data_IF_741788793852
#
_entry.id   IF_741788793852
#
_cell.length_a   1.000
_cell.length_b   1.000
_cell.length_c   1.000
_cell.angle_alpha   90.00
_cell.angle_beta   90.00
_cell.angle_gamma   90.00
#
_symmetry.space_group_name_H-M   'P 1'
#
loop_
_entity.id
_entity.type
_entity.pdbx_description
1 polymer ?
#
# COMPACT_ATOMS: atom_id res chain seq x y z
N UNK A 1 -7.65 3.56 -20.10
CA UNK A 1 -7.89 1.80 -20.54
C UNK A 1 -6.00 1.87 -21.11
N UNK A 2 -5.29 0.85 -20.21
CA UNK A 2 -4.41 0.58 -21.04
C UNK A 2 -3.62 -0.55 -19.53
N UNK A 3 -2.93 -2.05 -20.63
CA UNK A 3 -3.21 -2.92 -19.46
C UNK A 3 -1.61 -3.09 -19.88
N UNK A 4 -1.29 -4.95 -19.47
CA UNK A 4 0.58 -5.17 -19.75
C UNK A 4 0.74 -4.94 -21.33
N UNK A 5 1.55 -4.52 -21.67
CA UNK A 5 1.96 -4.58 -23.02
C UNK A 5 2.47 -6.13 -23.61
N UNK A 6 2.85 -6.50 -24.29
CA UNK A 6 3.18 -7.98 -24.72
C UNK A 6 4.53 -8.03 -24.23
N UNK A 7 5.64 -7.04 -24.12
CA UNK A 7 6.64 -6.84 -23.32
C UNK A 7 6.66 -6.77 -22.04
N UNK A 8 5.38 -6.21 -21.46
CA UNK A 8 4.70 -6.02 -19.87
C UNK A 8 4.76 -7.43 -19.45
N UNK A 9 3.87 -8.44 -20.41
CA UNK A 9 3.47 -9.62 -19.89
C UNK A 9 4.98 -10.64 -19.77
N UNK A 10 6.16 -10.37 -20.93
CA UNK A 10 6.74 -11.12 -20.73
C UNK A 10 8.28 -10.82 -19.76
N UNK A 11 7.86 -9.56 -18.97
CA UNK A 11 8.36 -9.27 -17.89
C UNK A 11 7.84 -9.88 -16.83
N UNK A 12 6.69 -10.04 -16.60
CA UNK A 12 6.04 -10.60 -15.72
C UNK A 12 6.37 -11.73 -15.18
N UNK A 13 6.33 -12.70 -16.30
CA UNK A 13 6.40 -14.11 -16.79
C UNK A 13 8.31 -14.29 -15.79
N UNK A 14 9.50 -13.36 -16.45
CA UNK A 14 10.29 -13.64 -16.21
C UNK A 14 10.69 -13.15 -14.69
N UNK A 15 9.86 -12.38 -13.98
CA UNK A 15 10.18 -12.06 -12.07
C UNK A 15 9.46 -13.50 -11.66
N UNK A 16 8.17 -13.83 -12.44
CA UNK A 16 8.20 -15.67 -11.58
C UNK A 16 9.17 -15.99 -11.79
N UNK A 17 9.57 -16.24 -12.83
CA UNK A 17 10.63 -17.48 -13.05
C UNK A 17 12.14 -16.83 -12.52
N UNK A 18 12.57 -15.66 -12.31
CA UNK A 18 13.76 -15.28 -11.07
C UNK A 18 13.26 -15.13 -9.48
N UNK A 19 12.07 -15.85 -9.17
CA UNK A 19 11.46 -15.70 -7.91
C UNK A 19 11.63 -14.35 -7.13
N UNK A 20 10.94 -13.14 -8.10
CA UNK A 20 11.09 -11.90 -7.83
C UNK A 20 9.50 -11.65 -8.02
N UNK A 21 8.85 -10.80 -6.88
CA UNK A 21 7.79 -10.55 -6.13
C UNK A 21 7.39 -9.79 -6.89
N UNK A 22 6.33 -9.52 -7.64
CA UNK A 22 5.34 -8.73 -8.36
C UNK A 22 4.19 -7.66 -7.51
N UNK A 23 4.68 -6.51 -7.59
CA UNK A 23 3.76 -5.43 -6.82
C UNK A 23 2.84 -4.81 -7.90
N UNK A 24 1.74 -4.52 -7.68
CA UNK A 24 0.99 -3.78 -8.37
C UNK A 24 0.08 -2.33 -7.48
N UNK A 25 0.82 -2.08 -6.56
CA UNK A 25 0.60 -0.92 -5.82
C UNK A 25 0.53 0.35 -6.87
N UNK A 26 1.63 0.92 -7.22
CA UNK A 26 0.92 1.35 -8.21
C UNK A 26 0.25 1.61 -9.54
N UNK A 27 -0.09 0.59 -9.64
CA UNK A 27 -0.62 0.25 -10.99
C UNK A 27 -2.06 0.50 -11.05
N UNK A 28 -2.84 0.45 -12.39
CA UNK A 28 -4.51 1.08 -12.09
C UNK A 28 -5.10 -0.56 -12.13
N UNK A 29 -5.67 -0.31 -12.14
CA UNK A 29 -6.49 -1.82 -11.69
C UNK A 29 -6.95 -2.91 -12.73
N UNK A 30 -6.78 -2.14 -14.10
CA UNK A 30 -6.65 -3.34 -14.76
C UNK A 30 -5.23 -4.17 -15.19
N UNK A 31 -4.20 -3.55 -14.93
CA UNK A 31 -2.88 -3.74 -14.76
C UNK A 31 -2.45 -4.78 -13.34
N UNK A 32 -3.29 -4.53 -12.61
CA UNK A 32 -3.55 -6.04 -11.25
C UNK A 32 -4.54 -7.37 -12.24
N UNK A 33 -5.33 -7.09 -12.91
CA UNK A 33 -6.08 -7.65 -12.91
C UNK A 33 -4.94 -8.81 -14.31
N UNK A 34 -4.46 -7.77 -15.35
CA UNK A 34 -3.45 -8.35 -15.81
C UNK A 34 -2.21 -9.11 -15.58
N UNK A 35 -1.79 -8.47 -14.62
CA UNK A 35 -0.40 -9.19 -13.87
C UNK A 35 -1.05 -10.48 -13.15
N UNK A 36 -2.16 -10.58 -12.38
CA UNK A 36 -2.70 -11.65 -11.94
C UNK A 36 -3.01 -13.08 -12.63
N UNK A 37 -3.84 -12.31 -14.29
CA UNK A 37 -3.85 -13.26 -15.19
C UNK A 37 -2.54 -14.09 -15.95
N UNK A 38 -1.35 -13.37 -15.55
CA UNK A 38 0.01 -13.75 -16.36
C UNK A 38 1.16 -14.56 -15.04
N UNK A 39 0.75 -14.25 -13.89
CA UNK A 39 1.44 -14.56 -12.84
C UNK A 39 1.60 -15.78 -12.52
N UNK A 40 2.61 -16.39 -12.12
CA UNK A 40 2.60 -17.85 -11.76
C UNK A 40 2.68 -17.92 -10.21
N UNK A 41 3.05 -16.89 -9.37
CA UNK A 41 2.64 -17.01 -8.38
C UNK A 41 2.16 -15.70 -7.66
N UNK A 42 1.51 -15.77 -6.50
CA UNK A 42 0.76 -14.51 -5.53
C UNK A 42 1.19 -13.04 -6.15
N UNK A 43 0.45 -12.28 -6.42
CA UNK A 43 1.03 -10.90 -6.93
C UNK A 43 0.50 -10.11 -5.45
N UNK A 44 1.37 -9.25 -4.94
CA UNK A 44 1.07 -8.36 -3.98
C UNK A 44 0.42 -6.84 -3.99
N UNK A 45 -0.36 -6.19 -3.26
CA UNK A 45 -0.22 -5.18 -3.18
C UNK A 45 0.44 -4.52 -1.86
N UNK A 46 1.80 -4.33 -2.17
CA UNK A 46 2.54 -3.76 -1.10
C UNK A 46 2.51 -2.60 -0.50
N UNK A 47 1.62 -1.51 -0.82
CA UNK A 47 1.03 -0.29 -0.09
C UNK A 47 0.29 0.68 -0.88
N UNK A 48 -1.16 0.06 -0.35
CA UNK A 48 -2.66 1.14 -0.99
C UNK A 48 -3.66 1.12 0.38
N UNK A 49 -4.43 1.62 0.22
CA UNK A 49 -6.18 1.98 0.63
C UNK A 49 -7.33 1.17 0.45
N UNK A 50 -7.65 0.71 0.80
CA UNK A 50 -9.17 0.40 0.10
C UNK A 50 -9.93 2.03 0.02
N UNK A 51 -10.46 1.67 -1.61
CA UNK A 51 -11.38 3.00 -2.35
C UNK A 51 -12.73 2.91 -1.51
N UNK A 52 -13.10 2.19 -1.43
CA UNK A 52 -14.41 1.75 -0.66
C UNK A 52 -14.47 2.53 0.92
N UNK A 53 -13.51 2.60 1.99
CA UNK A 53 -13.48 3.19 3.14
C UNK A 53 -12.79 4.55 3.16
N UNK A 54 -12.10 5.09 2.07
CA UNK A 54 -11.73 6.38 1.36
C UNK A 54 -11.20 6.59 -0.36
N UNK A 55 -12.09 7.39 -0.59
CA UNK A 55 -11.82 7.28 -1.95
C UNK A 55 -10.52 8.17 -2.21
N UNK A 56 -9.87 7.29 -2.94
CA UNK A 56 -8.45 8.07 -3.46
C UNK A 56 -8.20 7.19 -4.76
N UNK A 57 -7.53 7.52 -6.02
CA UNK A 57 -7.06 7.08 -7.19
C UNK A 57 -5.78 5.61 -6.95
N UNK A 58 -5.21 6.25 -5.94
CA UNK A 58 -4.24 5.32 -5.36
C UNK A 58 -4.77 3.98 -4.74
N UNK A 59 -6.03 4.53 -4.05
CA UNK A 59 -6.98 2.49 -3.20
C UNK A 59 -7.26 2.06 -4.10
N UNK A 60 -7.56 0.81 -3.68
CA UNK A 60 -7.68 -0.28 -4.80
C UNK A 60 -9.45 -0.56 -4.62
N UNK A 61 -10.13 -1.43 -5.28
CA UNK A 61 -11.65 -1.85 -4.89
C UNK A 61 -11.72 -3.22 -3.95
N UNK A 62 -12.71 -3.33 -3.84
CA UNK A 62 -12.80 -4.60 -3.28
C UNK A 62 -12.81 -5.98 -3.71
N UNK A 63 -13.38 -5.57 -4.75
CA UNK A 63 -12.75 -6.98 -5.90
C UNK A 63 -11.44 -7.42 -6.65
N UNK A 64 -10.50 -6.49 -6.61
CA UNK A 64 -9.21 -6.63 -6.46
C UNK A 64 -8.33 -6.89 -5.71
N UNK A 65 -8.50 -6.10 -4.52
CA UNK A 65 -8.42 -6.78 -3.12
C UNK A 65 -8.26 -8.14 -2.63
N UNK A 66 -9.89 -8.45 -2.75
CA UNK A 66 -10.59 -10.07 -2.81
C UNK A 66 -9.77 -10.97 -3.60
N UNK A 67 -9.76 -10.57 -5.20
CA UNK A 67 -8.74 -11.30 -6.13
C UNK A 67 -7.51 -11.42 -5.69
N UNK A 68 -6.98 -10.36 -5.13
CA UNK A 68 -5.58 -10.76 -4.83
C UNK A 68 -5.64 -11.91 -3.76
N UNK A 69 -6.05 -11.59 -2.68
CA UNK A 69 -6.08 -12.77 -1.48
C UNK A 69 -6.55 -13.87 -1.87
N UNK A 70 -7.58 -14.21 -3.00
CA UNK A 70 -7.97 -15.64 -3.20
C UNK A 70 -6.70 -15.79 -4.47
N UNK A 71 -5.67 -15.45 -4.91
CA UNK A 71 -4.79 -15.53 -5.83
C UNK A 71 -3.76 -16.08 -4.75
N UNK A 72 -4.14 -16.17 -3.27
CA UNK A 72 -2.88 -16.43 -2.32
C UNK A 72 -1.94 -15.17 -2.08
N UNK A 73 -2.48 -14.13 -2.49
CA UNK A 73 -1.47 -12.45 -2.52
C UNK A 73 -1.15 -12.06 -1.15
N UNK A 74 -1.02 -11.05 -1.26
CA UNK A 74 -1.36 -9.80 0.27
C UNK A 74 -1.10 -8.09 -0.42
N UNK A 75 -2.16 -7.80 0.97
CA UNK A 75 -2.36 -6.48 0.78
C UNK A 75 -1.73 -5.36 1.99
N UNK A 76 -0.93 -4.63 1.43
CA UNK A 76 -0.08 -3.81 2.96
C UNK A 76 -0.99 -2.58 2.76
N UNK A 77 -1.66 -2.54 3.94
CA UNK A 77 -2.42 -1.20 4.50
C UNK A 77 -1.20 -0.42 4.68
N UNK A 78 -1.76 1.18 3.73
CA UNK A 78 -1.06 2.23 3.85
C UNK A 78 -1.23 3.08 4.78
N UNK A 79 0.04 4.21 5.40
CA UNK A 79 -0.85 4.87 6.69
C UNK A 79 -0.74 6.27 6.40
N UNK A 80 -0.37 6.81 5.01
CA UNK A 80 -0.87 8.24 4.81
C UNK A 80 -2.38 8.64 4.71
N UNK A 81 -1.88 9.72 5.55
CA UNK A 81 -3.34 10.21 5.92
C UNK A 81 -4.58 10.36 5.14
N UNK A 82 -3.96 11.36 3.59
CA UNK A 82 -4.41 11.38 2.93
C UNK A 82 -5.20 10.32 1.71
N UNK A 83 -4.85 9.32 2.00
CA UNK A 83 -5.31 8.41 1.45
C UNK A 83 -5.96 7.48 2.22
N UNK A 84 -6.00 7.48 3.46
CA UNK A 84 -7.10 6.63 4.15
C UNK A 84 -8.59 7.62 4.94
N UNK A 85 -8.34 8.72 4.92
CA UNK A 85 -9.58 9.93 4.63
C UNK A 85 -9.51 10.53 3.97
N UNK A 86 -10.60 11.02 3.60
CA UNK A 86 -11.28 12.22 2.28
C UNK A 86 -10.73 13.67 3.18
N UNK A 87 -10.99 14.05 4.68
CA UNK A 87 -10.92 15.44 4.90
C UNK A 87 -9.43 14.83 5.91
N UNK A 88 -8.64 16.00 6.24
CA UNK A 88 -7.41 16.33 7.34
C UNK A 88 -8.10 15.87 8.65
N UNK A 89 -6.94 15.76 9.05
CA UNK A 89 -7.36 15.24 10.66
C UNK A 89 -7.26 13.51 10.76
N UNK A 90 -6.75 12.56 10.25
CA UNK A 90 -6.47 11.19 9.98
C UNK A 90 -5.54 10.71 11.55
N UNK A 91 -6.51 9.66 11.68
CA UNK A 91 -5.59 9.40 13.09
C UNK A 91 -5.63 7.60 13.02
N UNK A 92 -4.83 7.06 13.94
CA UNK A 92 -4.78 5.18 14.05
C UNK A 92 -5.91 4.60 14.05
N UNK A 93 -7.64 5.24 14.62
CA UNK A 93 -8.44 4.87 14.07
C UNK A 93 -8.73 4.32 12.60
N UNK A 94 -8.59 5.87 11.94
CA UNK A 94 -8.92 5.71 10.12
C UNK A 94 -7.93 4.58 10.12
N UNK A 95 -6.56 4.21 10.12
CA UNK A 95 -5.69 2.99 9.79
C UNK A 95 -6.25 1.59 10.09
N UNK A 96 -6.82 1.68 11.63
CA UNK A 96 -7.55 0.70 12.24
C UNK A 96 -8.72 0.28 11.10
N UNK A 97 -9.61 1.20 10.80
CA UNK A 97 -10.95 1.15 9.95
C UNK A 97 -10.51 0.20 8.64
N UNK A 98 -9.41 0.88 7.76
CA UNK A 98 -8.68 0.45 6.51
C UNK A 98 -8.59 -1.27 6.61
N UNK A 99 -7.80 -1.24 7.64
CA UNK A 99 -7.47 -2.44 7.72
C UNK A 99 -8.25 -3.39 8.14
N UNK A 100 -9.48 -3.33 8.97
CA UNK A 100 -10.64 -4.03 9.21
C UNK A 100 -11.42 -4.71 8.26
N UNK A 101 -11.59 -3.02 7.45
CA UNK A 101 -12.48 -3.41 6.44
C UNK A 101 -11.51 -4.73 5.12
N UNK A 102 -10.15 -3.89 4.99
CA UNK A 102 -10.01 -5.24 4.56
C UNK A 102 -9.50 -6.56 4.66
N UNK A 103 -9.69 -6.81 6.01
CA UNK A 103 -9.71 -8.00 6.50
C UNK A 103 -10.94 -9.15 6.56
N UNK A 104 -12.09 -8.25 6.36
CA UNK A 104 -13.83 -8.65 6.06
C UNK A 104 -13.42 -9.15 4.73
N UNK A 105 -12.66 -8.53 3.21
CA UNK A 105 -12.52 -8.60 2.34
C UNK A 105 -12.08 -9.86 2.14
N UNK A 106 -10.61 -9.76 2.29
CA UNK A 106 -9.31 -10.33 1.59
C UNK A 106 -9.13 -11.56 2.62
N UNK A 107 -9.44 -11.58 3.86
CA UNK A 107 -8.98 -12.76 4.85
C UNK A 107 -8.33 -12.31 5.74
N UNK A 108 -7.98 -12.53 7.38
CA UNK A 108 -6.60 -12.01 7.96
C UNK A 108 -5.55 -12.67 7.75
N UNK A 109 -5.91 -13.59 6.82
CA UNK A 109 -4.13 -14.34 6.15
C UNK A 109 -3.35 -13.84 5.51
N UNK A 110 -4.41 -12.46 4.39
CA UNK A 110 -4.08 -11.61 3.20
C UNK A 110 -3.32 -10.42 3.56
N UNK A 111 -3.76 -9.55 4.64
CA UNK A 111 -3.85 -8.16 5.25
C UNK A 111 -2.67 -7.80 6.20
N UNK A 112 -1.55 -7.11 5.82
CA UNK A 112 -1.20 -6.35 6.71
C UNK A 112 -0.41 -5.19 6.82
N UNK A 113 0.48 -4.40 7.19
CA UNK A 113 0.88 -3.20 6.97
C UNK A 113 2.07 -2.74 6.05
N UNK A 114 1.85 -1.33 5.08
CA UNK A 114 3.07 -1.10 4.38
C UNK A 114 2.74 0.35 4.41
N UNK A 115 3.26 1.37 5.45
CA UNK A 115 2.81 2.70 5.78
C UNK A 115 3.71 3.58 4.94
N UNK A 116 4.46 3.41 3.94
CA UNK A 116 4.49 3.98 2.80
C UNK A 116 5.63 5.97 3.56
N UNK A 117 5.67 4.91 4.83
CA UNK A 117 6.53 6.48 5.60
C UNK A 117 8.02 6.80 4.80
N UNK A 118 8.28 7.77 4.65
CA UNK A 118 10.16 7.64 3.91
C UNK A 118 10.07 9.07 4.85
N UNK A 119 9.97 9.62 5.86
CA UNK A 119 10.87 10.55 6.55
C UNK A 119 10.05 11.33 7.42
N UNK A 120 10.43 12.14 8.61
CA UNK A 120 9.85 12.81 9.69
C UNK A 120 8.90 13.93 9.33
N UNK A 121 8.29 14.34 8.10
CA UNK A 121 8.03 15.18 7.91
C UNK A 121 6.41 14.70 7.68
N UNK A 122 5.36 15.78 7.07
CA UNK A 122 4.54 15.51 7.15
C UNK A 122 3.70 14.16 6.09
N UNK A 123 4.15 13.07 6.54
CA UNK A 123 4.18 11.75 5.61
C UNK A 123 4.33 11.20 4.48
N UNK A 124 5.07 12.18 3.55
CA UNK A 124 5.58 11.97 2.31
C UNK A 124 6.71 12.48 1.84
N UNK A 125 7.61 13.50 2.67
CA UNK A 125 9.32 13.83 2.58
C UNK A 125 10.16 13.20 2.39
N UNK A 126 10.36 12.63 1.27
CA UNK A 126 11.29 11.81 1.69
C UNK A 126 12.81 12.32 1.98
N UNK A 127 13.28 11.97 3.29
CA UNK A 127 14.72 12.05 3.42
C UNK A 127 15.99 11.79 2.56
N UNK A 128 15.44 12.01 0.79
CA UNK A 128 16.39 11.81 -0.14
C UNK A 128 16.95 13.14 0.37
N UNK A 129 17.97 13.05 0.28
CA UNK A 129 19.21 14.09 0.01
C UNK A 129 19.72 13.82 -1.30
N UNK A 130 19.02 14.99 -2.45
CA UNK A 130 19.26 14.73 -3.44
C UNK A 130 20.40 15.48 -4.09
N UNK A 131 21.37 15.27 -4.58
CA UNK A 131 22.80 15.98 -5.35
C UNK A 131 22.32 17.13 -5.65
N UNK A 132 23.22 18.26 -5.09
CA UNK A 132 22.75 19.79 -5.62
C UNK A 132 22.87 19.72 -7.33
N UNK A 133 23.47 18.98 -7.82
CA UNK A 133 23.26 18.42 -9.14
C UNK A 133 21.85 18.49 -9.75
N UNK A 134 21.05 17.77 -8.66
CA UNK A 134 20.10 17.71 -9.36
C UNK A 134 18.55 18.77 -9.07
N UNK A 135 18.07 18.75 -10.31
CA UNK A 135 17.33 20.21 -9.75
C UNK A 135 16.27 20.22 -9.12
N UNK A 136 15.54 20.85 -8.10
CA UNK A 136 14.60 20.61 -7.39
C UNK A 136 13.54 20.73 -8.22
N UNK A 137 12.33 19.99 -8.02
CA UNK A 137 11.12 19.91 -8.90
C UNK A 137 10.71 21.40 -8.98
N UNK A 138 10.46 22.16 -10.03
CA UNK A 138 9.98 23.42 -10.18
C UNK A 138 8.04 23.21 -9.77
N UNK A 139 7.86 24.30 -9.02
CA UNK A 139 6.20 23.80 -9.12
C UNK A 139 5.40 24.22 -9.67
N UNK A 140 4.45 23.36 -10.71
CA UNK A 140 4.21 23.71 -12.30
C UNK A 140 4.83 22.80 -13.27
N UNK A 141 5.39 22.17 -13.26
CA UNK A 141 6.27 20.82 -13.46
C UNK A 141 6.09 19.69 -13.84
N UNK A 142 6.05 19.07 -14.79
CA UNK A 142 5.44 17.44 -14.72
C UNK A 142 5.95 16.78 -14.11
N UNK A 143 5.48 16.86 -13.08
CA UNK A 143 5.84 15.76 -11.50
C UNK A 143 5.63 14.20 -12.03
N UNK A 144 7.05 13.35 -11.46
CA UNK A 144 7.14 12.20 -12.72
C UNK A 144 6.88 11.53 -11.55
N UNK A 145 6.51 12.01 -9.69
CA UNK A 145 5.38 11.22 -9.09
C UNK A 145 3.71 11.26 -9.22
N UNK A 146 3.15 12.05 -10.16
CA UNK A 146 2.23 12.30 -10.40
C UNK A 146 0.98 12.95 -9.69
N UNK A 147 1.56 13.24 -8.59
CA UNK A 147 0.99 13.87 -7.41
C UNK A 147 0.40 15.29 -7.47
N UNK A 148 -0.58 15.69 -7.45
CA UNK A 148 -1.65 16.86 -7.50
C UNK A 148 -1.73 17.48 -6.21
N UNK A 149 -1.28 18.55 -5.52
CA UNK A 149 -1.37 18.93 -4.22
C UNK A 149 -3.39 18.95 -4.30
N UNK A 150 -3.99 19.69 -5.53
CA UNK A 150 -5.31 19.69 -5.28
C UNK A 150 -6.02 18.20 -5.27
N UNK A 151 -5.66 17.71 -5.87
CA UNK A 151 -6.19 16.27 -6.21
C UNK A 151 -6.23 15.46 -5.28
N UNK A 152 -4.90 14.85 -4.49
CA UNK A 152 -4.48 13.69 -4.13
C UNK A 152 -4.05 14.22 -2.63
N UNK A 153 -4.23 15.14 -1.43
CA UNK A 153 -4.45 14.98 -0.36
C UNK A 153 -3.21 15.21 0.22
N UNK A 154 -2.56 15.51 -0.58
CA UNK A 154 -0.51 15.81 -0.16
C UNK A 154 -0.41 17.05 0.74
N UNK A 155 -1.47 17.59 1.20
CA UNK A 155 -0.89 18.96 1.99
C UNK A 155 -0.64 18.43 3.36
N UNK A 156 -0.16 20.34 4.07
CA UNK A 156 0.62 19.95 5.58
C UNK A 156 -0.47 19.48 6.35
N UNK A 157 -1.95 19.75 5.89
CA UNK A 157 -2.71 18.99 6.40
C UNK A 157 -3.28 17.88 6.89
N UNK A 158 -2.77 17.21 5.79
CA UNK A 158 -2.97 15.82 5.99
C UNK A 158 -1.95 14.87 6.79
N UNK A 159 -1.84 14.98 7.98
CA UNK A 159 -1.24 14.40 8.98
C UNK A 159 -1.97 13.32 9.82
N UNK A 160 -0.90 12.10 10.36
CA UNK A 160 -1.56 11.02 10.94
C UNK A 160 -0.95 11.32 12.29
N UNK A 161 -2.20 11.58 12.83
CA UNK A 161 -2.07 11.40 14.46
C UNK A 161 -1.80 10.58 15.35
N UNK A 162 -0.29 10.35 15.93
CA UNK A 162 -0.11 8.76 16.67
C UNK A 162 0.43 8.33 16.15
N UNK A 163 0.89 8.57 14.67
CA UNK A 163 2.02 8.02 14.09
C UNK A 163 3.24 9.04 12.90
N UNK A 164 3.66 9.99 13.56
CA UNK A 164 4.38 11.17 13.85
C UNK A 164 5.81 10.93 12.84
N UNK A 165 6.38 9.35 13.36
CA UNK A 165 7.89 8.99 12.89
C UNK A 165 7.55 7.91 12.97
N UNK A 166 8.60 6.83 11.99
CA UNK A 166 8.85 5.32 12.20
C UNK A 166 8.77 4.74 13.77
N UNK A 167 9.17 5.49 14.81
CA UNK A 167 9.50 5.34 15.88
C UNK A 167 8.17 4.62 16.59
N UNK A 168 7.06 5.71 15.98
CA UNK A 168 5.60 5.41 16.64
C UNK A 168 4.99 4.14 15.75
N UNK A 169 6.02 3.18 15.59
CA UNK A 169 5.71 1.88 14.75
C UNK A 169 4.61 1.36 15.80
N UNK A 170 4.74 1.37 17.47
CA UNK A 170 4.07 0.60 18.49
C UNK A 170 2.47 1.28 18.53
N UNK A 171 2.33 2.03 18.07
CA UNK A 171 1.41 2.88 18.38
C UNK A 171 0.19 1.83 17.63
N UNK A 172 0.59 1.99 16.08
CA UNK A 172 -0.35 0.81 15.32
C UNK A 172 -0.66 -0.45 15.94
N UNK A 173 -0.05 -0.96 16.45
CA UNK A 173 -0.15 -2.37 16.90
C UNK A 173 -0.87 -1.99 18.68
N UNK A 174 -0.95 -0.77 19.04
CA UNK A 174 -1.64 -0.56 20.26
C UNK A 174 -2.90 -0.50 20.06
N UNK A 175 -3.10 0.12 18.54
CA UNK A 175 -4.43 0.71 18.29
C UNK A 175 -5.49 -0.47 17.53
N UNK A 176 -4.74 -1.57 17.01
CA UNK A 176 -5.58 -2.90 16.67
C UNK A 176 -5.77 -3.64 17.84
N UNK A 177 -4.61 -3.97 18.77
CA UNK A 177 -5.21 -4.68 20.09
C UNK A 177 -6.53 -3.89 20.44
N UNK A 178 -6.58 -2.84 20.82
CA UNK A 178 -7.80 -1.80 21.46
C UNK A 178 -9.14 -2.14 20.22
N UNK A 179 -8.90 -2.64 19.28
CA UNK A 179 -9.66 -2.54 18.19
C UNK A 179 -10.40 -4.21 18.44
N UNK A 180 -9.78 -4.74 19.24
CA UNK A 180 -10.29 -6.45 19.71
C UNK A 180 -9.31 -7.54 18.93
N UNK A 181 -8.39 -6.91 17.37
CA UNK A 181 -7.64 -8.10 16.61
C UNK A 181 -6.68 -8.55 18.11
N UNK A 182 -6.80 -10.33 18.07
CA UNK A 182 -6.08 -11.09 19.01
C UNK A 182 -4.56 -11.03 18.67
N UNK A 183 -3.84 -11.88 19.79
CA UNK A 183 -2.37 -11.57 19.72
C UNK A 183 -1.99 -12.31 18.42
N UNK A 184 -2.60 -13.60 17.95
CA UNK A 184 -2.20 -14.55 16.91
C UNK A 184 -2.70 -13.79 15.63
N UNK A 185 -3.62 -12.64 15.68
CA UNK A 185 -4.03 -11.99 14.55
C UNK A 185 -2.82 -10.60 14.31
N UNK A 186 -3.10 -10.11 15.47
CA UNK A 186 -1.71 -9.11 15.32
C UNK A 186 -0.39 -9.61 14.42
N UNK A 187 -0.04 -10.44 15.28
CA UNK A 187 1.63 -11.58 14.75
C UNK A 187 0.94 -11.60 13.17
N UNK A 188 0.18 -11.86 12.50
CA UNK A 188 -0.43 -12.07 11.05
C UNK A 188 -0.37 -10.38 10.82
N UNK A 189 -0.94 -9.65 10.99
CA UNK A 189 -0.53 -8.12 10.17
C UNK A 189 0.39 -7.45 10.68
N UNK A 190 0.90 -7.37 11.41
CA UNK A 190 2.70 -7.38 11.42
C UNK A 190 3.44 -7.44 11.23
N UNK A 191 3.49 -8.79 10.21
CA UNK A 191 4.22 -9.17 8.98
C UNK A 191 4.69 -10.58 8.96
N UNK A 192 3.50 -11.71 9.54
CA UNK A 192 3.70 -12.94 9.08
C UNK A 192 2.86 -13.57 7.96
N UNK A 193 2.43 -12.30 7.70
CA UNK A 193 1.09 -12.67 6.43
C UNK A 193 2.41 -12.51 5.24
N UNK A 194 2.87 -11.58 5.50
CA UNK A 194 4.30 -10.96 4.29
C UNK A 194 5.11 -12.06 4.16
N UNK A 195 5.46 -12.45 5.08
CA UNK A 195 6.87 -13.95 5.48
C UNK A 195 6.37 -15.39 4.43
N UNK A 196 4.71 -15.13 4.51
CA UNK A 196 4.09 -16.50 4.09
C UNK A 196 4.49 -16.25 2.31
N UNK A 197 4.35 -14.81 1.89
CA UNK A 197 4.36 -14.80 0.37
C UNK A 197 5.77 -14.84 0.07
N UNK A 198 6.19 -14.23 0.98
CA UNK A 198 8.09 -14.01 0.61
C UNK A 198 8.51 -15.66 0.36
N UNK A 199 8.25 -16.12 1.56
CA UNK A 199 8.77 -17.41 1.41
C UNK A 199 8.60 -18.48 0.17
N UNK A 200 6.57 -18.17 0.00
CA UNK A 200 6.25 -19.06 -0.83
C UNK A 200 6.72 -18.64 -2.53
N UNK A 201 7.11 -17.38 -2.55
CA UNK A 201 7.37 -16.97 -4.28
C UNK A 201 9.39 -16.71 -4.13
N UNK A 202 9.48 -16.29 -3.27
CA UNK A 202 11.39 -16.26 -3.10
C UNK A 202 12.01 -17.79 -2.82
N UNK A 203 11.49 -18.78 -1.95
CA UNK A 203 11.88 -19.74 -1.32
C UNK A 203 12.61 -19.14 0.20
#
# INVERSE_FOLDING_TARGET
QGGLTYFGQEMGRRLNAAKIIVDVSHCSEQIGWDAMAISTAPVIVSHSSSKAVAEHDRGKSDELARAVAEQGGYFGVVTLPGFIRETPGASLDDVVRQISHLVDICGIDHVGIGTDKAGPGPGTSSQVEYPTSMRPQLAGEFNWMGFRVEDHRIGNEYQLAGYESLADWPNITVALAQAGFTEDELRKLLGLNYLRVFREIVG
#
